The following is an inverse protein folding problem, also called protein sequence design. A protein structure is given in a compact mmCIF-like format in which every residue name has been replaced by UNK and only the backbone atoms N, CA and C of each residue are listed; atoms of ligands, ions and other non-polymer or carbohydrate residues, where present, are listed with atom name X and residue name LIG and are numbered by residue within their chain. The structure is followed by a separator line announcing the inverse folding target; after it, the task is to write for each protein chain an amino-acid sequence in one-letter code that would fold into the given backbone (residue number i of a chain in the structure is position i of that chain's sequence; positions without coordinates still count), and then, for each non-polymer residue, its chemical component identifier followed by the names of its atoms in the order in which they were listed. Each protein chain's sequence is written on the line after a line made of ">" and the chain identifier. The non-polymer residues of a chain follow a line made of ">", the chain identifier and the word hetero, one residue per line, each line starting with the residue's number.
data_IF_789078417204
#
_entry.id   IF_789078417204
#
_cell.length_a   1.000
_cell.length_b   1.000
_cell.length_c   1.000
_cell.angle_alpha   90.00
_cell.angle_beta   90.00
_cell.angle_gamma   90.00
#
_symmetry.space_group_name_H-M   'P 1'
#
loop_
_entity.id
_entity.type
_entity.pdbx_description
1 polymer ?
#
# COMPACT_ATOMS: atom_id res chain seq x y z
N UNK A 1 -2.11 -0.18 7.24
CA UNK A 1 -1.58 -1.42 6.73
C UNK A 1 -0.91 -1.85 8.43
N UNK A 2 -0.87 -3.27 7.79
CA UNK A 2 0.68 -3.69 9.03
C UNK A 2 1.66 -3.41 8.85
N UNK A 3 2.76 -1.88 8.28
CA UNK A 3 3.90 -1.97 8.36
C UNK A 3 4.28 -2.00 9.66
N UNK A 4 5.63 -2.57 9.46
CA UNK A 4 6.49 -2.30 10.97
C UNK A 4 7.34 -1.12 11.27
N UNK A 5 6.97 -0.56 12.61
CA UNK A 5 7.20 0.79 12.83
C UNK A 5 9.03 1.19 12.33
N UNK A 6 9.90 0.15 12.71
CA UNK A 6 11.53 -0.55 12.31
C UNK A 6 11.57 0.25 11.06
N UNK A 7 10.45 0.06 10.43
CA UNK A 7 10.77 0.82 8.72
C UNK A 7 10.44 2.11 8.88
N UNK A 8 9.47 2.70 9.62
CA UNK A 8 9.46 3.82 9.47
C UNK A 8 10.81 5.25 9.95
N UNK A 9 11.01 4.63 10.88
CA UNK A 9 12.57 5.49 11.76
C UNK A 9 13.30 6.17 10.52
N UNK A 10 13.06 7.37 10.97
CA UNK A 10 14.34 8.00 9.92
C UNK A 10 13.75 8.58 8.77
N UNK A 11 11.82 8.24 7.87
CA UNK A 11 11.88 8.75 6.96
C UNK A 11 10.94 10.16 6.94
N UNK A 12 11.25 10.79 6.07
CA UNK A 12 10.22 11.79 5.66
C UNK A 12 8.97 12.01 5.36
N UNK A 13 7.84 13.17 5.83
CA UNK A 13 6.65 12.75 6.07
C UNK A 13 6.10 14.02 5.43
N UNK A 14 4.62 13.99 4.79
CA UNK A 14 3.68 14.91 5.04
C UNK A 14 2.69 15.10 5.86
N UNK A 15 2.37 16.11 6.44
CA UNK A 15 1.16 16.43 7.41
C UNK A 15 0.16 17.37 6.68
N UNK A 16 -0.90 16.20 6.50
CA UNK A 16 -2.08 17.29 5.81
C UNK A 16 -3.26 17.70 6.42
N UNK A 17 -3.30 18.55 7.11
CA UNK A 17 -4.39 18.60 7.81
C UNK A 17 -6.41 19.31 7.56
N UNK A 18 -7.03 19.53 8.29
CA UNK A 18 -8.35 19.12 7.69
C UNK A 18 -8.70 20.76 6.94
N UNK A 19 -7.94 22.00 7.38
CA UNK A 19 -7.99 23.10 6.73
C UNK A 19 -7.24 23.05 5.58
N UNK A 20 -7.00 22.19 4.73
CA UNK A 20 -5.64 22.12 3.69
C UNK A 20 -4.33 22.69 3.55
N UNK A 21 -4.19 22.59 5.17
CA UNK A 21 -2.82 23.15 5.27
C UNK A 21 -1.76 21.99 4.71
N UNK A 22 -0.46 22.35 4.70
CA UNK A 22 0.55 21.51 4.70
C UNK A 22 1.78 21.50 5.03
N UNK A 23 2.17 20.78 5.95
CA UNK A 23 3.49 20.51 6.66
C UNK A 23 4.49 19.15 6.14
N UNK A 24 6.20 19.48 6.79
CA UNK A 24 6.35 18.02 6.21
C UNK A 24 7.26 18.43 7.58
N UNK A 25 8.07 16.81 7.63
CA UNK A 25 8.93 16.15 9.06
C UNK A 25 9.26 14.72 8.77
N UNK A 26 9.93 14.58 9.88
CA UNK A 26 10.42 13.08 9.60
C UNK A 26 9.59 12.46 10.99
N UNK A 27 9.57 11.01 10.79
CA UNK A 27 9.49 9.97 11.26
C UNK A 27 10.78 9.77 12.28
N UNK A 28 10.72 10.01 13.85
CA UNK A 28 11.40 9.59 14.67
C UNK A 28 11.09 8.34 15.95
N UNK A 29 12.21 7.79 16.42
CA UNK A 29 12.05 7.45 17.36
C UNK A 29 12.07 8.50 18.58
N UNK A 30 11.30 8.43 20.25
CA UNK A 30 11.35 9.14 21.07
C UNK A 30 13.04 9.65 21.43
N UNK A 31 14.09 8.45 21.23
CA UNK A 31 15.48 8.67 21.83
C UNK A 31 16.15 8.28 20.07
N UNK A 32 16.25 9.11 19.53
CA UNK A 32 17.00 8.98 18.17
C UNK A 32 18.50 8.75 18.20
N UNK A 33 18.94 9.29 19.33
CA UNK A 33 20.57 9.70 19.48
C UNK A 33 21.57 9.00 20.29
N UNK A 34 21.81 7.69 19.51
CA UNK A 34 22.85 6.70 20.09
C UNK A 34 23.65 7.35 20.82
N UNK A 35 23.91 8.95 21.41
CA UNK A 35 25.07 9.45 21.95
C UNK A 35 24.35 9.50 23.77
N UNK A 36 23.05 9.80 23.34
CA UNK A 36 21.95 10.03 24.14
C UNK A 36 21.61 8.48 25.56
N UNK A 37 20.74 8.03 24.31
CA UNK A 37 19.73 6.70 24.77
C UNK A 37 20.74 5.77 25.24
N UNK A 38 21.09 5.14 26.39
CA UNK A 38 21.50 3.94 27.63
C UNK A 38 21.00 3.02 26.86
N UNK A 39 20.06 2.39 26.25
CA UNK A 39 19.25 1.31 25.80
C UNK A 39 18.96 1.68 24.36
N UNK A 40 18.63 0.32 23.43
CA UNK A 40 17.89 0.28 22.58
C UNK A 40 16.93 0.53 22.89
N UNK A 41 16.01 1.56 22.03
CA UNK A 41 14.64 1.52 21.78
C UNK A 41 13.67 1.24 21.45
N UNK A 42 12.79 0.08 21.35
CA UNK A 42 11.92 -0.75 20.46
C UNK A 42 10.86 0.35 20.05
N UNK A 43 10.73 0.29 18.52
CA UNK A 43 10.21 0.85 17.65
C UNK A 43 8.44 0.80 17.42
N UNK A 44 7.79 1.12 18.74
CA UNK A 44 6.65 0.96 19.10
C UNK A 44 5.66 2.23 18.58
N UNK A 45 4.32 1.85 18.64
CA UNK A 45 3.24 2.97 18.32
C UNK A 45 3.63 4.25 19.51
N UNK A 46 3.78 3.80 20.62
CA UNK A 46 4.11 4.86 21.46
C UNK A 46 5.68 5.69 21.61
N UNK A 47 6.68 4.92 20.97
CA UNK A 47 7.32 5.32 20.76
C UNK A 47 8.24 6.28 19.54
N UNK A 48 6.88 6.49 18.79
CA UNK A 48 7.54 6.75 17.56
C UNK A 48 6.49 8.64 17.62
N UNK A 49 7.57 9.60 16.90
CA UNK A 49 6.71 10.60 16.90
C UNK A 49 7.40 11.46 15.86
N UNK A 50 6.48 12.79 15.17
CA UNK A 50 6.57 13.61 13.98
C UNK A 50 7.47 14.60 14.38
N UNK A 51 8.82 14.94 13.76
CA UNK A 51 9.36 15.81 14.29
C UNK A 51 9.28 16.86 12.83
N UNK A 52 8.53 17.67 13.16
CA UNK A 52 8.24 18.50 12.18
C UNK A 52 9.22 19.57 11.75
N UNK A 53 9.10 20.38 10.18
CA UNK A 53 10.25 21.07 9.83
C UNK A 53 9.70 22.38 10.25
N UNK A 54 9.21 22.48 11.60
CA UNK A 54 8.68 23.83 11.97
C UNK A 54 8.98 24.23 13.64
N UNK A 55 8.70 25.47 13.85
CA UNK A 55 9.57 26.01 14.69
C UNK A 55 8.01 25.73 15.91
N UNK A 56 8.24 24.69 16.52
CA UNK A 56 6.73 24.53 17.38
C UNK A 56 8.23 23.54 18.61
N UNK A 57 7.59 24.30 19.94
CA UNK A 57 7.79 23.77 21.19
C UNK A 57 6.92 23.08 21.92
N UNK A 58 5.51 23.52 21.96
CA UNK A 58 4.58 22.31 22.84
C UNK A 58 3.48 22.52 22.05
N UNK A 59 2.05 22.13 22.73
CA UNK A 59 1.08 21.83 22.04
C UNK A 59 0.31 22.68 21.77
N UNK A 60 0.35 24.09 22.35
CA UNK A 60 -0.28 25.49 21.80
C UNK A 60 0.08 25.98 20.11
N UNK A 61 1.71 25.56 19.96
CA UNK A 61 2.34 25.86 18.32
C UNK A 61 1.72 24.75 17.31
N UNK A 62 1.76 23.57 17.86
CA UNK A 62 1.17 22.61 17.19
C UNK A 62 -0.40 22.87 16.93
N UNK A 63 -1.24 23.52 17.74
CA UNK A 63 -2.53 24.18 17.87
C UNK A 63 -2.63 24.99 16.51
N UNK A 64 -1.58 25.98 16.49
CA UNK A 64 -1.75 27.42 15.91
C UNK A 64 -1.19 27.07 14.68
N UNK A 65 -0.69 25.95 14.34
CA UNK A 65 -0.51 25.19 12.84
C UNK A 65 -1.73 24.59 12.23
N UNK A 66 -2.75 24.57 12.85
CA UNK A 66 -3.96 23.85 13.11
C UNK A 66 -3.82 22.41 12.81
N UNK A 67 -3.02 22.01 13.20
CA UNK A 67 -2.43 20.29 13.30
C UNK A 67 -3.30 19.95 14.53
N UNK A 68 -3.94 18.67 14.19
CA UNK A 68 -5.38 18.05 14.90
C UNK A 68 -5.15 17.08 15.18
N UNK A 69 -5.80 15.80 16.24
CA UNK A 69 -6.19 14.82 16.03
C UNK A 69 -7.03 14.09 15.02
N UNK A 70 -6.40 13.16 14.04
CA UNK A 70 -7.21 12.57 12.74
C UNK A 70 -6.76 13.24 11.26
N UNK A 71 -5.86 13.85 12.02
CA UNK A 71 -4.94 14.67 10.34
C UNK A 71 -4.49 13.42 9.36
N UNK A 72 -4.04 13.86 8.55
CA UNK A 72 -3.46 12.66 7.64
C UNK A 72 -1.87 12.69 7.84
N UNK A 73 -1.16 12.22 8.32
CA UNK A 73 0.54 11.62 7.55
C UNK A 73 0.43 10.53 6.94
N UNK A 74 1.41 11.28 5.70
CA UNK A 74 2.03 10.19 4.26
C UNK A 74 2.92 10.40 4.75
N UNK A 75 4.23 8.57 4.76
CA UNK A 75 5.47 8.80 4.79
C UNK A 75 5.56 9.36 3.16
N UNK A 76 6.78 9.40 2.94
CA UNK A 76 7.20 10.15 1.24
C UNK A 76 7.59 8.06 0.84
N UNK A 77 6.75 7.67 -0.36
CA UNK A 77 6.85 6.49 -1.19
C UNK A 77 8.12 6.16 -1.44
N UNK A 78 9.12 7.41 -1.89
CA UNK A 78 10.13 7.71 -2.48
C UNK A 78 10.21 6.28 -3.50
N UNK A 79 9.29 6.65 -5.00
CA UNK A 79 9.21 5.78 -5.72
C UNK A 79 10.47 6.29 -6.57
N UNK A 80 11.48 5.15 -7.36
CA UNK A 80 12.30 4.81 -8.27
C UNK A 80 12.26 3.84 -9.54
N UNK A 81 12.10 4.24 -10.73
CA UNK A 81 12.22 3.69 -11.69
C UNK A 81 13.58 3.45 -12.21
N UNK A 82 14.18 2.08 -12.22
CA UNK A 82 15.70 1.99 -12.51
C UNK A 82 15.98 1.91 -13.68
N UNK A 83 16.90 2.03 -14.24
CA UNK A 83 17.47 2.25 -15.43
C UNK A 83 17.39 0.27 -16.09
N UNK A 84 17.36 -0.48 -14.70
CA UNK A 84 17.17 -2.05 -15.28
C UNK A 84 15.52 -2.30 -15.47
N UNK A 85 14.85 -1.25 -15.21
CA UNK A 85 13.52 -1.20 -15.10
C UNK A 85 12.58 -2.01 -14.05
N UNK A 86 13.27 -1.97 -12.67
CA UNK A 86 12.58 -2.42 -11.68
C UNK A 86 11.53 -0.84 -11.16
N UNK A 87 10.70 -1.13 -10.72
CA UNK A 87 10.01 -0.25 -9.65
C UNK A 87 10.55 -0.34 -8.07
N UNK A 88 10.85 0.36 -7.74
CA UNK A 88 10.98 0.59 -6.21
C UNK A 88 10.45 1.57 -5.80
N UNK A 89 9.66 1.16 -4.58
CA UNK A 89 8.98 2.11 -3.83
C UNK A 89 8.53 1.91 -2.28
N UNK A 90 8.08 2.55 -1.49
CA UNK A 90 6.81 2.12 -0.34
C UNK A 90 5.70 2.08 -0.71
N UNK A 91 4.68 1.04 -0.26
CA UNK A 91 3.38 1.16 -0.50
C UNK A 91 2.85 0.28 -2.30
N UNK A 92 4.01 -0.85 -2.38
CA UNK A 92 3.67 -1.80 -3.50
C UNK A 92 2.64 -2.12 -3.51
N UNK A 93 2.61 -2.59 -2.37
CA UNK A 93 1.09 -3.76 -1.56
C UNK A 93 0.41 -2.35 -0.95
N UNK A 94 -0.39 -1.98 -1.61
CA UNK A 94 -0.95 -2.60 -3.28
C UNK A 94 -1.62 -1.68 -4.46
N UNK A 95 -0.45 -0.27 -4.29
CA UNK A 95 -0.76 0.26 -5.26
C UNK A 95 -0.27 -0.24 -6.51
N UNK A 96 0.67 -0.70 -6.42
CA UNK A 96 0.74 -2.03 -8.04
C UNK A 96 -0.58 -2.51 -8.88
N UNK A 97 -1.17 -3.12 -8.04
CA UNK A 97 -1.91 -3.63 -8.52
C UNK A 97 -3.18 -2.83 -8.87
N UNK A 98 -3.28 -1.99 -8.13
CA UNK A 98 -4.31 -0.39 -8.70
C UNK A 98 -4.13 -0.04 -9.81
N UNK A 99 -2.16 -0.02 -10.09
CA UNK A 99 -1.58 0.66 -11.25
C UNK A 99 -2.25 -0.26 -12.09
N UNK A 100 -1.99 -1.52 -12.38
CA UNK A 100 -2.45 -2.48 -13.28
C UNK A 100 -3.52 -2.89 -13.69
N UNK A 101 -4.48 -2.81 -13.25
CA UNK A 101 -6.12 -2.11 -13.09
C UNK A 101 -5.85 -1.01 -14.31
N UNK A 102 -5.87 -0.12 -13.93
CA UNK A 102 -5.70 1.53 -14.41
C UNK A 102 -4.90 0.85 -15.78
N UNK A 103 -4.05 0.65 -15.95
CA UNK A 103 -2.99 -0.07 -17.48
C UNK A 103 -3.89 -0.75 -18.18
N UNK A 104 -4.99 -2.00 -17.34
CA UNK A 104 -5.74 -2.83 -18.33
C UNK A 104 -6.81 -1.74 -18.80
N UNK A 105 -7.64 -0.98 -18.08
CA UNK A 105 -8.60 -0.41 -18.39
C UNK A 105 -7.92 1.06 -19.28
N UNK A 106 -6.74 1.49 -19.71
CA UNK A 106 -5.94 1.67 -20.60
C UNK A 106 -6.12 1.12 -22.12
N UNK A 107 -5.06 0.11 -21.68
CA UNK A 107 -5.06 -0.83 -23.28
C UNK A 107 -6.57 -1.29 -23.80
N UNK A 108 -7.58 -1.66 -23.08
CA UNK A 108 -9.03 -1.98 -23.79
C UNK A 108 -9.21 -1.19 -24.60
N UNK A 109 -9.42 0.52 -23.87
CA UNK A 109 -9.59 1.44 -24.67
C UNK A 109 -8.80 2.34 -25.61
N UNK A 110 -7.41 1.92 -25.54
CA UNK A 110 -6.59 2.53 -26.54
C UNK A 110 -6.26 1.36 -27.76
N UNK A 111 -6.65 0.18 -27.56
CA UNK A 111 -6.40 -0.68 -28.23
C UNK A 111 -7.91 -1.24 -28.84
N UNK A 112 -9.17 -0.73 -28.42
CA UNK A 112 -10.19 -1.18 -29.22
C UNK A 112 -11.26 -1.94 -28.59
N UNK A 113 -10.67 -2.80 -27.72
CA UNK A 113 -10.72 -4.24 -27.01
C UNK A 113 -12.43 -4.18 -26.87
N UNK A 114 -13.22 -5.45 -27.31
CA UNK A 114 -14.39 -5.65 -27.37
C UNK A 114 -14.32 -6.84 -25.75
N UNK A 115 -15.04 -6.14 -24.85
CA UNK A 115 -15.09 -6.89 -23.45
C UNK A 115 -16.35 -7.48 -24.25
N UNK A 116 -16.84 -8.76 -23.73
CA UNK A 116 -18.06 -9.88 -23.84
C UNK A 116 -18.74 -9.78 -22.65
N UNK A 117 -18.40 -9.11 -21.31
CA UNK A 117 -18.97 -9.14 -20.03
C UNK A 117 -18.39 -7.19 -19.54
N UNK A 118 -19.96 -7.12 -18.54
CA UNK A 118 -19.49 -6.04 -17.47
C UNK A 118 -18.65 -5.89 -17.52
N UNK A 119 -17.30 -5.07 -17.35
CA UNK A 119 -16.07 -5.34 -15.89
C UNK A 119 -16.29 -3.98 -15.43
N UNK A 120 -15.98 -4.19 -14.06
CA UNK A 120 -15.92 -3.40 -13.20
C UNK A 120 -14.77 -3.32 -12.00
N UNK A 121 -14.11 -2.12 -12.06
CA UNK A 121 -12.98 -2.39 -11.36
C UNK A 121 -13.34 -1.31 -9.96
N UNK A 122 -13.21 -2.48 -9.18
CA UNK A 122 -13.42 -2.15 -7.60
C UNK A 122 -11.84 -1.68 -7.17
N UNK A 123 -11.61 -0.41 -6.27
CA UNK A 123 -10.93 0.00 -5.66
C UNK A 123 -10.94 0.53 -3.75
N UNK A 124 -11.01 -0.84 -3.33
CA UNK A 124 -11.37 -0.87 -1.53
C UNK A 124 -10.27 0.13 -1.22
N UNK A 125 -11.38 1.12 -0.72
CA UNK A 125 -10.12 2.09 0.47
C UNK A 125 -9.57 1.63 1.78
N UNK A 126 -10.31 0.78 2.38
CA UNK A 126 -10.10 0.13 3.52
C UNK A 126 -9.24 -0.98 3.57
N UNK A 127 -9.04 -1.44 2.48
CA UNK A 127 -8.50 -2.82 2.43
C UNK A 127 -7.53 -3.33 3.33
N UNK A 128 -6.16 -2.15 3.59
CA UNK A 128 -4.77 -2.53 4.05
C UNK A 128 -5.57 -2.24 5.83
N UNK A 129 -6.86 -1.64 6.06
CA UNK A 129 -7.00 -1.54 7.33
C UNK A 129 -8.07 -3.10 7.82
N UNK A 130 -8.33 -4.00 6.85
CA UNK A 130 -9.19 -5.42 7.65
C UNK A 130 -10.29 -4.67 7.01
N UNK A 131 -10.92 -3.59 6.35
CA UNK A 131 -11.90 -3.89 5.32
C UNK A 131 -12.02 -3.47 4.01
N UNK A 132 -12.61 -3.69 2.96
CA UNK A 132 -13.01 -3.38 1.98
C UNK A 132 -14.10 -4.61 0.85
N UNK A 133 -14.39 -5.71 1.02
CA UNK A 133 -15.24 -6.44 0.71
C UNK A 133 -17.03 -6.02 1.11
N UNK A 134 -16.76 -5.18 1.55
CA UNK A 134 -18.26 -4.58 2.53
C UNK A 134 -19.33 -4.27 1.49
N UNK A 135 -18.59 -3.94 0.13
CA UNK A 135 -19.80 -4.05 -0.95
C UNK A 135 -19.19 -4.73 -2.09
N UNK A 136 -20.08 -5.04 -2.80
CA UNK A 136 -20.19 -5.80 -4.03
C UNK A 136 -21.19 -5.68 -5.55
N UNK A 137 -21.02 -4.92 -6.40
CA UNK A 137 -22.10 -4.70 -7.30
C UNK A 137 -23.36 -6.14 -6.91
N UNK A 138 -24.55 -5.80 -7.07
CA UNK A 138 -25.58 -6.83 -7.02
C UNK A 138 -25.50 -7.45 -8.34
N UNK A 139 -25.33 -7.23 -9.42
CA UNK A 139 -25.19 -7.73 -10.56
C UNK A 139 -23.14 -8.62 -11.10
N UNK A 140 -22.99 -8.32 -9.64
CA UNK A 140 -21.74 -9.21 -9.86
C UNK A 140 -21.78 -10.42 -9.81
N UNK A 141 -21.43 -11.94 -11.06
CA UNK A 141 -21.09 -12.86 -11.10
C UNK A 141 -20.12 -13.47 -10.88
N UNK A 142 -18.92 -12.94 -11.22
CA UNK A 142 -17.44 -13.16 -10.66
C UNK A 142 -16.41 -11.93 -9.93
N UNK A 143 -16.08 -11.99 -9.33
CA UNK A 143 -15.06 -11.36 -8.54
C UNK A 143 -13.91 -12.29 -8.48
N UNK A 144 -12.59 -11.35 -8.62
CA UNK A 144 -11.48 -11.75 -8.93
C UNK A 144 -10.34 -10.24 -7.84
N UNK A 145 -9.79 -10.43 -7.12
CA UNK A 145 -9.07 -9.93 -6.22
C UNK A 145 -7.62 -10.22 -6.70
N UNK A 146 -6.73 -8.90 -7.46
CA UNK A 146 -5.51 -8.52 -7.78
C UNK A 146 -5.06 -8.11 -6.65
N UNK A 147 -4.16 -8.57 -5.91
CA UNK A 147 -3.26 -8.13 -5.02
C UNK A 147 -1.74 -8.62 -5.20
N UNK A 148 -1.10 -8.47 -4.12
CA UNK A 148 0.25 -8.63 -4.33
C UNK A 148 0.54 -10.32 -3.79
N UNK A 149 1.62 -10.96 -4.67
CA UNK A 149 2.40 -12.26 -4.51
C UNK A 149 3.42 -11.91 -3.28
N UNK A 150 3.27 -12.79 -2.55
CA UNK A 150 4.56 -13.06 -1.57
C UNK A 150 5.85 -13.70 -1.97
N UNK A 151 6.91 -12.81 -1.60
CA UNK A 151 8.08 -13.46 -2.33
C UNK A 151 9.21 -13.61 -1.28
N UNK A 152 9.98 -14.79 -1.32
CA UNK A 152 11.15 -15.01 -0.38
C UNK A 152 11.48 -16.48 -0.23
N UNK A 153 12.11 -17.01 0.48
CA UNK A 153 12.62 -17.63 0.66
C UNK A 153 11.74 -18.83 0.73
N UNK A 154 11.88 -20.34 -0.13
CA UNK A 154 10.45 -20.89 0.30
C UNK A 154 8.91 -20.50 0.08
N UNK A 155 9.02 -19.49 -0.96
CA UNK A 155 7.46 -19.35 -1.55
C UNK A 155 7.83 -19.42 -3.03
N UNK A 156 6.51 -19.81 -3.88
CA UNK A 156 6.72 -20.29 -5.03
C UNK A 156 6.94 -18.99 -5.75
N UNK A 157 6.65 -18.11 -5.86
CA UNK A 157 6.84 -16.96 -6.84
C UNK A 157 8.44 -16.35 -6.96
N UNK A 158 8.23 -15.18 -7.35
CA UNK A 158 9.49 -14.21 -7.92
C UNK A 158 8.77 -12.83 -8.22
N UNK A 159 9.14 -11.82 -8.41
CA UNK A 159 8.67 -10.43 -9.29
C UNK A 159 8.78 -10.60 -10.57
N UNK A 160 9.09 -11.64 -10.84
CA UNK A 160 8.76 -11.80 -12.69
C UNK A 160 7.72 -12.75 -12.75
N UNK A 161 6.77 -13.19 -11.85
CA UNK A 161 5.90 -14.65 -12.22
C UNK A 161 4.68 -13.56 -11.53
N UNK A 162 3.75 -13.93 -12.45
CA UNK A 162 1.90 -14.17 -11.76
C UNK A 162 1.78 -15.43 -10.83
N UNK A 163 1.49 -14.46 -9.28
CA UNK A 163 1.02 -15.51 -8.35
C UNK A 163 -0.44 -15.83 -8.07
N UNK A 164 -0.63 -16.65 -8.70
CA UNK A 164 -2.50 -17.16 -8.68
C UNK A 164 -2.29 -18.14 -7.32
N UNK A 165 -3.13 -17.24 -6.60
CA UNK A 165 -3.36 -17.93 -4.71
C UNK A 165 -4.47 -19.15 -4.90
N UNK A 166 -4.42 -19.64 -4.57
CA UNK A 166 -5.08 -21.18 -4.83
C UNK A 166 -6.33 -20.77 -3.40
N UNK A 167 -5.47 -20.24 -2.76
CA UNK A 167 -6.21 -20.53 -1.09
C UNK A 167 -5.54 -18.85 -0.55
N UNK A 168 -6.16 -18.53 1.05
CA UNK A 168 -5.62 -17.64 1.75
C UNK A 168 -6.22 -18.41 3.26
N UNK A 169 -6.17 -17.47 3.94
CA UNK A 169 -7.04 -17.54 5.65
C UNK A 169 -7.89 -17.86 5.68
N UNK A 170 -8.45 -17.15 4.63
CA UNK A 170 -10.34 -17.75 4.71
C UNK A 170 -10.66 -19.13 4.01
N UNK A 171 -9.23 -19.79 3.19
CA UNK A 171 -10.10 -21.43 2.79
C UNK A 171 -10.06 -21.07 1.40
N UNK A 172 -10.04 -22.00 0.45
CA UNK A 172 -9.98 -22.07 -0.84
C UNK A 172 -10.57 -21.14 -1.81
N UNK A 173 -10.36 -20.65 -2.62
CA UNK A 173 -10.68 -20.30 -3.52
C UNK A 173 -11.71 -21.03 -4.61
N UNK A 174 -12.75 -20.32 -5.54
CA UNK A 174 -13.38 -21.24 -6.72
C UNK A 174 -12.58 -21.62 -7.36
N UNK A 175 -12.38 -22.90 -7.64
CA UNK A 175 -11.91 -24.07 -8.20
C UNK A 175 -11.61 -24.11 -9.57
N UNK A 176 -13.20 -23.82 -10.22
CA UNK A 176 -12.97 -23.53 -11.78
C UNK A 176 -12.41 -21.70 -12.26
N UNK A 177 -12.85 -21.15 -11.16
CA UNK A 177 -11.72 -20.01 -11.61
C UNK A 177 -10.15 -20.10 -11.48
N UNK A 178 -9.86 -20.34 -10.13
CA UNK A 178 -8.68 -20.80 -9.90
C UNK A 178 -8.33 -21.62 -11.53
N UNK A 179 -8.54 -22.69 -11.68
CA UNK A 179 -8.08 -23.19 -12.85
C UNK A 179 -7.85 -22.96 -14.22
N UNK A 180 -8.79 -22.06 -14.38
CA UNK A 180 -9.06 -21.05 -15.91
C UNK A 180 -8.20 -20.05 -16.02
N UNK A 181 -7.68 -19.47 -14.66
CA UNK A 181 -6.44 -18.87 -13.95
C UNK A 181 -5.21 -19.07 -14.82
N UNK A 182 -5.20 -20.18 -14.11
CA UNK A 182 -3.74 -20.98 -14.13
C UNK A 182 -3.76 -21.63 -15.90
N UNK A 183 -4.67 -22.44 -16.43
CA UNK A 183 -4.80 -22.28 -17.83
C UNK A 183 -4.46 -21.04 -18.75
N UNK A 184 -4.97 -20.17 -18.37
CA UNK A 184 -4.65 -18.64 -18.91
C UNK A 184 -2.88 -18.39 -19.11
N UNK A 185 -2.91 -18.34 -17.53
CA UNK A 185 -1.01 -17.97 -17.25
C UNK A 185 -0.18 -18.80 -18.47
N UNK A 186 -0.63 -20.54 -18.41
CA UNK A 186 0.65 -21.06 -18.88
C UNK A 186 0.56 -21.18 -20.27
N UNK A 187 -0.57 -20.95 -20.85
CA UNK A 187 -0.88 -20.40 -22.75
C UNK A 187 -0.06 -18.76 -23.19
N UNK A 188 0.43 -18.12 -22.03
CA UNK A 188 0.95 -16.83 -22.22
C UNK A 188 2.29 -16.96 -21.84
N UNK A 189 3.21 -18.01 -21.32
CA UNK A 189 4.05 -17.53 -20.62
C UNK A 189 4.22 -17.42 -18.97
#
# INVERSE_FOLDING_TARGET
>A
GGHQWRTADGENCTVHTRDGRVYTGVVLNTEPSAHVADEKVEQTEENMEILLDENVENKEDIDALGIQVGDIIAMDPRTVITESGYIKSRFLDDKLSAAILLGLAKAVKDEGITLHRKVSLLFTVYEEVGHGGSYVPADTAEMISVDMGCVGADLGCTERMVSICAKDSGGPYNYNLITALVNTAKAHG
#
